data_IF_367397399415
#
_entry.id   IF_367397399415
#
_cell.length_a   1.000
_cell.length_b   1.000
_cell.length_c   1.000
_cell.angle_alpha   90.00
_cell.angle_beta   90.00
_cell.angle_gamma   90.00
#
_symmetry.space_group_name_H-M   'P 1'
#
loop_
_entity.id
_entity.type
_entity.pdbx_description
1 polymer ?
#
# COMPACT_ATOMS: atom_id res chain seq x y z
N UNK A 1 -10.28 7.28 7.94
CA UNK A 1 -9.07 6.99 7.57
C UNK A 1 -9.14 5.71 6.46
N UNK A 2 -8.40 5.70 5.38
CA UNK A 2 -8.17 4.52 4.60
C UNK A 2 -7.55 3.61 5.23
N UNK A 3 -7.90 2.54 4.91
CA UNK A 3 -7.67 1.15 5.47
C UNK A 3 -5.85 0.89 4.99
N UNK A 4 -5.36 1.32 4.00
CA UNK A 4 -4.22 1.20 3.85
C UNK A 4 -3.39 1.83 4.85
N UNK A 5 -3.88 3.14 5.07
CA UNK A 5 -3.57 4.16 5.95
C UNK A 5 -3.31 3.42 7.48
N UNK A 6 -3.72 3.39 8.04
CA UNK A 6 -3.72 2.47 9.30
C UNK A 6 -2.93 1.34 9.25
N UNK A 7 -2.63 0.56 8.04
CA UNK A 7 -1.71 -0.49 8.31
C UNK A 7 -0.53 0.08 8.37
N UNK A 8 0.01 1.37 7.65
CA UNK A 8 0.92 1.75 7.26
C UNK A 8 1.46 2.37 8.97
N UNK A 9 0.47 3.17 9.41
CA UNK A 9 0.60 3.57 10.88
C UNK A 9 0.50 2.34 11.93
N UNK A 10 -0.17 1.23 11.98
CA UNK A 10 0.41 0.28 12.63
C UNK A 10 1.85 -0.47 12.59
N UNK A 11 2.22 -0.51 11.13
CA UNK A 11 3.22 -1.21 10.90
C UNK A 11 4.75 0.02 11.21
N UNK A 12 4.56 1.56 11.39
CA UNK A 12 5.24 2.47 11.92
C UNK A 12 5.77 1.94 13.11
N UNK A 13 4.31 1.83 13.98
CA UNK A 13 4.71 1.97 15.70
C UNK A 13 5.17 0.72 16.14
N UNK A 14 4.89 -0.26 15.16
CA UNK A 14 5.50 -1.95 15.62
C UNK A 14 7.10 -1.91 14.87
N UNK A 15 7.47 -1.03 14.43
CA UNK A 15 9.01 -1.14 14.04
C UNK A 15 9.94 0.21 15.28
N UNK A 16 8.94 0.62 15.98
CA UNK A 16 9.58 1.52 16.86
C UNK A 16 9.74 3.21 16.40
N UNK A 17 8.81 3.54 15.60
CA UNK A 17 8.07 4.82 15.32
C UNK A 17 7.63 5.53 16.32
N UNK A 18 7.54 6.78 16.65
CA UNK A 18 7.50 7.44 17.35
C UNK A 18 5.63 8.00 17.32
N UNK A 19 4.78 8.14 18.20
CA UNK A 19 3.25 7.97 17.95
C UNK A 19 3.10 9.20 17.72
N UNK A 20 3.76 10.34 18.53
CA UNK A 20 3.92 11.67 18.16
C UNK A 20 3.51 12.32 16.95
N UNK A 21 4.71 11.69 15.85
CA UNK A 21 4.99 11.90 14.78
C UNK A 21 3.19 11.17 13.84
N UNK A 22 2.56 10.96 14.44
CA UNK A 22 1.40 10.29 13.61
C UNK A 22 0.23 11.32 13.96
N UNK A 23 0.63 12.52 14.73
CA UNK A 23 -0.38 13.48 15.01
C UNK A 23 -0.34 14.42 13.94
N UNK A 24 -1.61 14.75 13.21
CA UNK A 24 -2.12 15.43 12.63
C UNK A 24 -2.51 16.65 12.74
N UNK A 25 -2.04 17.89 12.53
CA UNK A 25 -2.26 19.31 12.62
C UNK A 25 -3.42 19.79 11.99
N UNK A 26 -4.29 20.68 12.69
CA UNK A 26 -5.30 21.70 12.01
C UNK A 26 -4.72 22.52 10.50
N UNK A 27 -5.14 22.85 9.45
CA UNK A 27 -4.53 23.68 8.67
C UNK A 27 -4.34 24.98 9.25
N UNK A 28 -3.26 25.42 9.04
CA UNK A 28 -2.38 26.81 9.22
C UNK A 28 -1.74 26.11 11.07
N UNK A 29 -1.14 25.28 11.13
CA UNK A 29 -0.32 24.45 12.29
C UNK A 29 0.82 24.46 11.54
N UNK A 30 2.18 25.48 11.88
CA UNK A 30 3.05 25.18 11.61
C UNK A 30 4.96 24.62 12.43
N UNK A 31 4.48 23.71 12.19
CA UNK A 31 5.89 22.63 12.94
C UNK A 31 7.40 23.14 11.99
N UNK A 32 8.55 22.93 12.44
CA UNK A 32 9.58 22.82 11.59
C UNK A 32 9.69 21.79 10.93
N UNK A 33 9.76 21.25 9.78
CA UNK A 33 9.38 19.96 9.21
C UNK A 33 8.66 19.18 9.36
N UNK A 34 7.45 19.82 8.74
CA UNK A 34 6.09 19.77 8.41
C UNK A 34 5.54 20.03 7.22
N UNK A 35 4.65 19.12 6.37
CA UNK A 35 4.00 19.31 5.05
C UNK A 35 2.99 19.58 4.87
N UNK A 36 2.35 20.14 4.21
CA UNK A 36 0.99 20.14 3.71
C UNK A 36 -0.04 18.91 3.14
N UNK A 37 -0.41 18.49 3.54
CA UNK A 37 -1.55 16.93 2.49
C UNK A 37 -3.08 17.16 2.98
N UNK A 38 -3.74 17.84 1.82
CA UNK A 38 -5.23 18.05 1.99
C UNK A 38 -5.83 19.28 2.92
N UNK A 39 -4.97 20.09 3.84
CA UNK A 39 -5.01 20.63 4.35
C UNK A 39 -4.93 20.80 5.84
N UNK A 40 -4.18 19.87 5.78
CA UNK A 40 -3.40 19.44 7.48
C UNK A 40 -1.92 19.33 7.19
N UNK A 41 -1.25 19.58 8.17
CA UNK A 41 0.36 19.79 8.36
C UNK A 41 0.81 18.44 9.06
N UNK A 42 1.50 17.78 8.65
CA UNK A 42 2.10 16.20 8.70
C UNK A 42 3.75 16.40 9.29
N UNK A 43 4.01 15.53 10.19
CA UNK A 43 5.54 15.30 10.24
C UNK A 43 6.17 15.18 8.72
N UNK A 44 7.48 15.42 8.38
CA UNK A 44 7.81 15.16 7.07
C UNK A 44 8.53 13.99 6.89
N UNK A 45 8.79 13.42 8.13
CA UNK A 45 9.59 11.74 8.21
C UNK A 45 8.43 10.81 7.65
N UNK A 46 7.45 11.04 8.23
CA UNK A 46 6.75 10.06 8.78
C UNK A 46 5.34 9.96 7.50
N UNK A 47 5.65 11.30 6.63
CA UNK A 47 5.06 11.93 5.52
C UNK A 47 5.82 11.47 4.38
N UNK A 48 7.09 11.36 4.27
CA UNK A 48 8.07 10.68 3.11
C UNK A 48 8.16 8.84 2.98
N UNK A 49 8.05 8.40 4.95
CA UNK A 49 7.63 7.13 4.76
C UNK A 49 6.57 6.55 4.21
N UNK A 50 5.01 7.53 4.36
CA UNK A 50 3.83 6.78 3.71
C UNK A 50 3.30 7.14 2.15
N UNK A 51 4.48 8.91 1.82
CA UNK A 51 4.58 8.62 0.05
C UNK A 51 5.64 7.50 -0.20
N UNK A 52 6.42 6.91 0.31
CA UNK A 52 7.32 6.05 -0.36
C UNK A 52 6.89 4.61 -0.29
N UNK A 53 6.11 4.38 0.95
CA UNK A 53 4.51 3.08 1.30
C UNK A 53 3.52 2.91 -0.32
N UNK A 54 3.54 4.42 -0.55
CA UNK A 54 2.14 4.58 -1.75
C UNK A 54 3.18 3.81 -2.63
N UNK A 55 4.14 4.49 -3.35
CA UNK A 55 4.65 4.43 -4.44
C UNK A 55 5.74 2.88 -4.61
N UNK A 56 6.12 2.41 -3.47
CA UNK A 56 6.32 1.01 -3.45
C UNK A 56 5.23 0.00 -3.80
N UNK A 57 4.18 0.39 -3.18
CA UNK A 57 2.89 -0.32 -3.77
C UNK A 57 2.67 -0.15 -5.36
N UNK A 58 2.46 0.72 -5.60
CA UNK A 58 1.70 1.63 -7.35
C UNK A 58 2.97 0.81 -8.28
N UNK A 59 4.37 0.37 -7.44
CA UNK A 59 5.15 -0.19 -8.13
C UNK A 59 5.32 -1.44 -8.63
N UNK A 60 3.97 -2.55 -7.72
CA UNK A 60 3.70 -4.21 -8.11
C UNK A 60 3.40 -4.21 -9.46
N UNK A 61 4.09 -4.84 -9.85
CA UNK A 61 3.64 -5.08 -11.12
C UNK A 61 3.78 -6.65 -11.64
N UNK A 62 2.37 -7.52 -11.35
CA UNK A 62 2.32 -8.92 -11.82
C UNK A 62 1.93 -9.57 -13.12
N UNK A 63 2.64 -10.34 -13.67
CA UNK A 63 2.51 -11.18 -15.21
C UNK A 63 1.57 -12.28 -14.44
N UNK A 64 0.73 -12.18 -15.23
CA UNK A 64 -0.18 -13.66 -15.32
C UNK A 64 -0.27 -14.66 -15.87
N UNK A 65 -0.19 -15.52 -15.72
CA UNK A 65 -0.09 -16.75 -16.26
C UNK A 65 -0.80 -16.68 -17.59
N UNK A 66 -0.55 -17.67 -19.01
CA UNK A 66 -1.51 -17.69 -19.86
C UNK A 66 -2.47 -18.33 -19.79
N UNK A 67 -3.74 -17.52 -20.35
CA UNK A 67 -4.99 -17.68 -20.24
C UNK A 67 -5.45 -19.19 -21.24
N UNK A 68 -6.60 -19.65 -20.43
CA UNK A 68 -6.96 -20.68 -21.37
C UNK A 68 -8.90 -20.50 -21.92
N UNK A 69 -9.23 -20.99 -23.08
CA UNK A 69 -10.69 -21.20 -23.07
C UNK A 69 -11.37 -22.20 -22.68
N UNK A 70 -12.22 -22.65 -22.50
CA UNK A 70 -13.08 -23.82 -22.09
C UNK A 70 -13.68 -24.29 -23.74
N UNK A 71 -14.11 -25.00 -24.25
CA UNK A 71 -14.30 -25.85 -25.65
C UNK A 71 -15.29 -25.21 -26.25
N UNK A 72 -16.21 -24.68 -24.98
CA UNK A 72 -18.00 -23.66 -25.51
C UNK A 72 -17.80 -22.39 -25.06
N UNK A 73 -16.77 -21.79 -24.68
CA UNK A 73 -17.13 -20.03 -24.45
C UNK A 73 -15.52 -19.29 -25.01
N UNK A 74 -16.38 -17.98 -24.69
CA UNK A 74 -15.42 -17.05 -25.13
C UNK A 74 -14.31 -16.43 -23.99
N UNK A 75 -14.72 -16.72 -22.51
CA UNK A 75 -14.35 -16.54 -21.25
C UNK A 75 -12.92 -16.64 -20.59
N UNK A 76 -11.85 -16.00 -21.08
CA UNK A 76 -10.45 -16.72 -20.67
C UNK A 76 -10.48 -17.13 -19.33
N UNK A 77 -9.85 -18.05 -18.50
CA UNK A 77 -10.12 -18.64 -17.27
C UNK A 77 -8.41 -18.80 -16.90
N UNK A 78 -8.20 -18.45 -15.75
CA UNK A 78 -6.84 -18.58 -15.16
C UNK A 78 -6.95 -19.96 -14.16
N UNK A 79 -5.49 -20.70 -13.73
CA UNK A 79 -5.58 -22.19 -12.80
C UNK A 79 -5.09 -20.96 -11.82
N UNK A 80 -6.29 -21.19 -10.28
CA UNK A 80 -6.59 -20.55 -9.00
C UNK A 80 -4.77 -20.64 -8.74
N UNK A 81 -3.95 -22.29 -8.87
CA UNK A 81 -2.57 -22.40 -8.34
C UNK A 81 -1.64 -21.42 -8.99
N UNK A 82 -2.11 -21.60 -10.32
CA UNK A 82 -0.95 -20.64 -10.98
C UNK A 82 -0.81 -19.36 -10.48
N UNK A 83 -2.25 -18.59 -10.88
CA UNK A 83 -2.57 -17.05 -9.99
C UNK A 83 -1.94 -16.71 -8.94
N UNK A 84 -2.09 -17.86 -8.30
CA UNK A 84 -1.72 -17.49 -6.40
C UNK A 84 0.30 -17.78 -6.52
N UNK A 85 0.80 -18.19 -7.35
CA UNK A 85 1.91 -18.79 -7.10
C UNK A 85 2.30 -17.59 -8.12
N UNK A 86 2.23 -16.78 -9.05
CA UNK A 86 2.50 -15.56 -9.52
C UNK A 86 2.60 -14.31 -8.47
N UNK A 87 1.43 -14.18 -7.55
CA UNK A 87 1.26 -13.18 -6.61
C UNK A 87 2.69 -13.13 -5.68
N UNK A 88 2.69 -14.57 -5.22
CA UNK A 88 3.48 -15.41 -3.70
C UNK A 88 5.13 -14.74 -4.68
N UNK A 89 5.42 -14.77 -6.14
CA UNK A 89 6.44 -15.07 -6.86
C UNK A 89 6.80 -13.17 -6.82
N UNK A 90 5.71 -12.09 -7.35
CA UNK A 90 5.77 -10.69 -6.73
C UNK A 90 6.31 -10.14 -5.32
N UNK A 91 6.27 -11.41 -4.07
CA UNK A 91 6.36 -11.27 -2.64
C UNK A 91 4.93 -10.45 -2.28
N UNK A 92 4.52 -11.04 -2.71
CA UNK A 92 2.80 -10.17 -2.30
C UNK A 92 2.29 -11.76 -1.63
N UNK A 93 1.04 -11.23 -0.49
CA UNK A 93 1.13 -12.08 0.48
C UNK A 93 -0.60 -12.50 -0.16
N UNK A 94 -0.83 -13.99 -0.33
CA UNK A 94 -2.35 -14.39 -0.86
C UNK A 94 -2.85 -14.85 0.62
N UNK A 95 -4.22 -14.41 0.42
CA UNK A 95 -4.68 -14.90 1.89
C UNK A 95 -5.51 -16.10 1.52
N UNK A 96 -5.66 -17.42 2.29
CA UNK A 96 -6.54 -18.42 2.07
C UNK A 96 -7.92 -18.46 2.40
#
# INVERSE_FOLDING_TARGET
MDESRKQFEESWLRRGGESSYLIRYPENHHEIGSGDIGGQYVMDDVQGHWQTWQASRAAIEIELPESFTMHSGRTPYLYVSEVQSAIRAAGVKVKE
#
